data_IF_121568605593
#
_entry.id   IF_121568605593
#
_cell.length_a   1.000
_cell.length_b   1.000
_cell.length_c   1.000
_cell.angle_alpha   90.00
_cell.angle_beta   90.00
_cell.angle_gamma   90.00
#
_symmetry.space_group_name_H-M   'P 1'
#
loop_
_entity.id
_entity.type
_entity.pdbx_description
1 polymer ?
#
# COMPACT_ATOMS: atom_id res chain seq x y z
N UNK A 1 30.88 21.91 -17.82
CA UNK A 1 31.02 21.68 -16.31
C UNK A 1 30.24 21.71 -15.26
N UNK A 2 29.36 23.02 -15.40
CA UNK A 2 28.36 23.23 -14.32
C UNK A 2 27.08 22.23 -14.11
N UNK A 3 26.58 21.75 -15.55
CA UNK A 3 25.30 20.87 -15.68
C UNK A 3 25.57 18.89 -14.90
N UNK A 4 26.97 18.97 -15.50
CA UNK A 4 26.85 17.27 -14.50
C UNK A 4 27.13 17.75 -12.83
N UNK A 5 27.78 18.74 -12.18
CA UNK A 5 26.78 19.00 -10.89
C UNK A 5 25.58 19.01 -10.30
N UNK A 6 24.88 19.99 -11.01
CA UNK A 6 23.43 20.04 -10.83
C UNK A 6 22.98 18.56 -11.09
N UNK A 7 23.60 18.24 -12.07
CA UNK A 7 22.65 16.71 -12.24
C UNK A 7 22.86 15.91 -11.09
N UNK A 8 24.33 15.58 -10.30
CA UNK A 8 24.88 14.72 -9.37
C UNK A 8 24.31 15.07 -8.18
N UNK A 9 24.14 16.24 -8.23
CA UNK A 9 23.32 17.04 -6.61
C UNK A 9 21.78 16.67 -6.39
N UNK A 10 20.70 16.58 -7.75
CA UNK A 10 19.27 16.26 -7.78
C UNK A 10 19.26 14.56 -7.70
N UNK A 11 20.26 13.88 -8.09
CA UNK A 11 20.55 12.32 -8.23
C UNK A 11 20.97 11.56 -6.51
N UNK A 12 21.75 12.39 -5.67
CA UNK A 12 21.98 12.04 -4.68
C UNK A 12 20.54 12.43 -3.37
N UNK A 13 20.16 14.01 -3.82
CA UNK A 13 19.12 13.92 -3.10
C UNK A 13 17.43 13.39 -2.99
N UNK A 14 17.11 12.52 -4.43
CA UNK A 14 16.08 11.69 -4.84
C UNK A 14 16.74 9.90 -4.06
N UNK A 15 17.51 9.89 -3.96
CA UNK A 15 18.55 8.79 -3.08
C UNK A 15 18.30 8.46 -1.55
N UNK A 16 18.69 9.83 -1.26
CA UNK A 16 18.34 10.20 -0.06
C UNK A 16 16.96 10.24 0.64
N UNK A 17 16.27 10.89 0.13
CA UNK A 17 14.47 11.28 -0.03
C UNK A 17 14.39 9.40 -0.19
N UNK A 18 14.46 8.79 -0.97
CA UNK A 18 14.04 7.25 -1.39
C UNK A 18 14.37 6.68 -0.20
N UNK A 19 15.55 6.29 0.35
CA UNK A 19 16.26 5.80 1.47
C UNK A 19 15.34 6.13 3.06
N UNK A 20 15.14 7.68 3.21
CA UNK A 20 14.51 7.91 4.33
C UNK A 20 12.88 7.46 4.26
N UNK A 21 12.18 7.85 2.77
CA UNK A 21 11.06 7.28 2.85
C UNK A 21 10.42 6.47 3.63
N UNK A 22 11.36 4.68 3.44
CA UNK A 22 9.93 4.16 3.94
C UNK A 22 10.10 4.15 5.66
N UNK A 23 11.10 4.91 6.24
CA UNK A 23 10.94 4.96 7.83
C UNK A 23 10.65 6.28 8.42
N UNK A 24 10.19 7.44 7.03
CA UNK A 24 9.32 8.11 7.27
C UNK A 24 8.06 7.76 7.09
N UNK A 25 7.19 7.11 6.22
CA UNK A 25 6.44 6.31 5.98
C UNK A 25 5.67 5.34 7.54
N UNK A 26 6.53 4.36 7.66
CA UNK A 26 6.42 3.52 9.01
C UNK A 26 5.92 4.54 10.50
N UNK A 27 6.92 5.75 10.33
CA UNK A 27 6.88 6.27 11.40
C UNK A 27 5.57 7.62 11.76
N UNK A 28 4.92 8.28 10.56
CA UNK A 28 3.78 8.27 10.19
C UNK A 28 2.87 7.33 10.53
N UNK A 29 2.74 5.95 10.14
CA UNK A 29 1.66 5.17 9.91
C UNK A 29 1.81 4.41 11.83
N UNK A 30 2.77 4.75 12.43
CA UNK A 30 2.96 4.33 13.50
C UNK A 30 2.00 5.47 14.82
N UNK A 31 2.40 6.79 14.20
CA UNK A 31 1.54 8.12 14.39
C UNK A 31 0.44 8.16 14.02
N UNK A 32 -0.03 7.72 13.38
CA UNK A 32 -1.49 7.66 12.43
C UNK A 32 -2.19 6.45 13.77
N UNK A 33 -1.59 5.66 13.37
CA UNK A 33 -2.08 4.25 14.44
C UNK A 33 -2.63 4.83 15.60
N UNK A 34 -1.34 5.50 16.35
CA UNK A 34 -1.61 5.70 18.13
C UNK A 34 -2.44 6.94 18.33
N UNK A 35 -2.28 8.00 17.01
CA UNK A 35 -3.24 8.95 17.02
C UNK A 35 -5.06 7.88 16.97
N UNK A 36 -5.08 7.29 15.76
CA UNK A 36 -6.01 6.58 15.80
C UNK A 36 -6.90 6.06 16.95
N UNK A 37 -5.79 5.28 17.71
CA UNK A 37 -6.53 4.23 18.62
C UNK A 37 -6.90 5.32 19.77
N UNK A 38 -6.20 6.43 20.06
CA UNK A 38 -6.01 7.23 21.18
C UNK A 38 -7.56 8.24 21.05
N UNK A 39 -7.66 8.38 19.84
CA UNK A 39 -8.48 9.52 20.06
C UNK A 39 -10.09 9.01 18.90
N UNK A 40 -10.07 7.83 18.20
CA UNK A 40 -10.98 7.46 17.48
C UNK A 40 -11.40 6.30 18.02
N UNK A 41 -11.05 5.23 17.98
CA UNK A 41 -11.07 3.85 18.39
C UNK A 41 -12.03 4.01 20.07
N UNK A 42 -11.99 4.78 20.68
CA UNK A 42 -12.91 4.72 22.16
C UNK A 42 -14.31 5.18 21.66
N UNK A 43 -14.39 6.02 20.35
CA UNK A 43 -15.91 6.76 20.13
C UNK A 43 -16.55 5.88 19.32
N UNK A 44 -15.58 4.82 18.50
CA UNK A 44 -15.59 4.19 17.36
C UNK A 44 -17.15 3.12 17.16
N UNK A 45 -18.38 3.03 17.42
CA UNK A 45 -19.31 1.91 16.86
C UNK A 45 -19.08 0.89 16.52
N UNK A 46 -19.62 -0.20 16.55
CA UNK A 46 -19.19 -1.87 16.17
C UNK A 46 -19.54 -1.31 14.59
N UNK A 47 -19.19 -2.03 13.77
CA UNK A 47 -19.74 -2.13 12.30
C UNK A 47 -20.92 -2.11 11.67
N UNK A 48 -21.75 -0.94 11.92
CA UNK A 48 -23.20 -1.11 11.87
C UNK A 48 -23.75 -2.09 10.79
N UNK A 49 -22.97 -2.13 9.50
CA UNK A 49 -23.28 -3.32 8.28
C UNK A 49 -22.90 -4.36 8.98
N UNK A 50 -22.21 -5.00 9.41
CA UNK A 50 -21.89 -6.18 10.21
C UNK A 50 -22.89 -6.79 11.30
N UNK A 51 -23.29 -5.69 12.06
CA UNK A 51 -24.23 -5.86 13.07
C UNK A 51 -26.01 -5.75 12.68
N UNK A 52 -26.41 -5.14 11.68
CA UNK A 52 -27.38 -5.11 10.74
C UNK A 52 -28.07 -6.35 9.65
N UNK A 53 -26.50 -6.66 8.88
CA UNK A 53 -26.83 -7.21 7.61
C UNK A 53 -25.78 -8.92 8.22
N UNK A 54 -24.80 -8.63 9.04
CA UNK A 54 -23.96 -9.70 8.99
C UNK A 54 -22.98 -9.64 8.37
N UNK A 55 -22.99 -8.79 7.28
CA UNK A 55 -21.90 -8.91 6.22
C UNK A 55 -20.27 -7.97 6.61
N UNK A 56 -19.24 -8.78 6.11
CA UNK A 56 -17.97 -7.74 6.38
C UNK A 56 -17.93 -6.90 4.88
N UNK A 57 -18.21 -5.63 5.50
CA UNK A 57 -17.80 -4.60 4.44
C UNK A 57 -16.35 -4.66 3.54
N UNK A 58 -16.24 -4.54 2.31
CA UNK A 58 -14.74 -4.53 2.22
C UNK A 58 -13.83 -3.24 2.68
N UNK A 59 -14.16 -2.08 3.26
CA UNK A 59 -14.01 -1.20 4.17
C UNK A 59 -13.02 -2.00 5.45
N UNK A 60 -13.89 -2.94 6.22
CA UNK A 60 -13.20 -3.38 7.37
C UNK A 60 -12.58 -4.72 7.29
N UNK A 61 -12.64 -5.81 5.86
CA UNK A 61 -11.86 -6.58 5.58
C UNK A 61 -10.32 -6.12 5.16
N UNK A 62 -9.88 -4.62 4.40
CA UNK A 62 -8.65 -3.67 4.39
C UNK A 62 -8.41 -3.79 5.31
N UNK A 63 -9.02 -3.23 6.27
CA UNK A 63 -8.29 -2.57 7.83
C UNK A 63 -7.72 -4.07 8.58
N UNK A 64 -8.72 -4.99 8.55
CA UNK A 64 -8.00 -6.41 9.07
C UNK A 64 -6.77 -6.78 8.36
N UNK A 65 -6.56 -7.04 6.75
CA UNK A 65 -5.36 -7.08 5.93
C UNK A 65 -4.72 -7.09 6.55
N UNK A 66 -4.49 -5.16 6.75
CA UNK A 66 -3.40 -4.27 6.51
C UNK A 66 -3.11 -4.68 8.36
N UNK A 67 -3.71 -4.90 9.63
CA UNK A 67 -3.57 -5.49 10.86
C UNK A 67 -2.61 -6.44 10.62
N UNK A 68 -3.09 -7.55 9.72
CA UNK A 68 -2.14 -9.34 9.46
C UNK A 68 -1.26 -8.65 8.67
N UNK A 69 -0.97 -7.95 7.97
CA UNK A 69 -0.06 -7.64 7.37
C UNK A 69 1.27 -6.98 8.61
N UNK A 70 0.90 -6.11 9.22
CA UNK A 70 1.98 -5.54 10.50
C UNK A 70 1.90 -6.44 11.06
N UNK A 71 1.59 -7.32 11.82
CA UNK A 71 2.06 -8.26 12.12
C UNK A 71 2.97 -10.28 11.57
N UNK A 72 2.63 -9.99 10.09
CA UNK A 72 3.62 -10.52 9.15
C UNK A 72 3.06 -11.33 8.74
N UNK A 73 2.09 -11.81 9.02
CA UNK A 73 0.83 -12.50 8.67
C UNK A 73 -0.10 -12.65 7.61
N UNK A 74 0.79 -13.28 6.80
CA UNK A 74 0.33 -12.78 4.85
C UNK A 74 -0.76 -14.06 5.12
N UNK A 75 -1.30 -14.87 5.16
CA UNK A 75 -1.83 -16.17 5.14
C UNK A 75 -3.36 -15.27 5.61
N UNK A 76 -3.54 -14.86 6.84
CA UNK A 76 -4.39 -14.01 7.43
C UNK A 76 -4.96 -12.49 6.52
N UNK A 77 -3.68 -12.02 5.97
CA UNK A 77 -3.87 -10.95 5.34
C UNK A 77 -4.42 -10.88 3.91
N UNK A 78 -4.51 -12.61 3.48
CA UNK A 78 -5.17 -12.70 2.05
C UNK A 78 -6.57 -13.34 2.47
N UNK A 79 -6.77 -14.09 3.31
CA UNK A 79 -8.03 -14.58 3.46
C UNK A 79 -8.88 -13.55 3.64
N UNK A 80 -8.76 -12.20 4.49
CA UNK A 80 -9.37 -10.69 5.13
C UNK A 80 -9.46 -10.00 3.70
N UNK A 81 -8.41 -10.10 2.93
CA UNK A 81 -8.65 -9.02 1.41
C UNK A 81 -7.40 -9.75 0.84
N UNK A 82 -7.25 -10.43 -0.30
CA UNK A 82 -6.09 -10.13 -1.46
C UNK A 82 -5.90 -8.53 -1.62
N UNK A 83 -6.75 -8.07 -1.72
CA UNK A 83 -6.01 -6.17 -2.23
C UNK A 83 -5.15 -6.36 -2.16
N UNK A 84 -4.78 -5.82 -0.18
CA UNK A 84 -3.78 -5.55 0.11
C UNK A 84 -2.41 -5.57 0.35
N UNK A 85 -2.08 -7.32 0.53
CA UNK A 85 -1.03 -7.97 0.05
C UNK A 85 -0.68 -7.61 -1.16
N UNK A 86 -1.45 -8.15 -2.29
CA UNK A 86 -0.64 -7.49 -3.93
C UNK A 86 -0.84 -5.97 -4.03
N UNK A 87 -1.52 -4.96 -3.65
CA UNK A 87 -0.86 -3.55 -3.63
C UNK A 87 0.32 -3.33 -2.92
N UNK A 88 0.61 -4.02 -1.78
CA UNK A 88 2.07 -4.14 -0.63
C UNK A 88 3.18 -4.83 -1.97
N UNK A 89 2.92 -5.87 -2.57
CA UNK A 89 4.03 -6.12 -3.55
C UNK A 89 3.85 -5.02 -4.59
N UNK A 90 3.16 -4.56 -5.00
CA UNK A 90 3.28 -3.73 -6.50
C UNK A 90 3.98 -2.38 -5.89
N UNK A 91 3.45 -2.14 -4.70
CA UNK A 91 4.56 -0.76 -3.79
C UNK A 91 5.75 -1.00 -3.51
N UNK A 92 6.30 -2.36 -3.30
CA UNK A 92 7.81 -3.22 -3.02
C UNK A 92 8.68 -2.65 -4.34
N UNK A 93 7.66 -3.48 -5.64
CA UNK A 93 8.05 -3.54 -6.83
C UNK A 93 8.78 -1.96 -7.45
N UNK A 94 7.49 -1.42 -6.93
CA UNK A 94 8.04 0.17 -7.39
C UNK A 94 8.79 0.78 -6.46
N UNK A 95 9.01 0.71 -5.41
CA UNK A 95 10.37 1.06 -4.93
C UNK A 95 11.51 0.36 -5.35
N UNK A 96 11.62 -0.70 -5.55
CA UNK A 96 12.96 -1.81 -6.17
C UNK A 96 13.15 -1.23 -7.44
N UNK A 97 12.18 -0.58 -8.16
CA UNK A 97 12.51 0.06 -9.53
C UNK A 97 13.13 1.34 -9.39
N UNK A 98 12.77 1.96 -8.54
CA UNK A 98 12.83 3.03 -8.69
C UNK A 98 14.63 3.37 -7.74
N UNK A 99 14.72 2.63 -6.94
CA UNK A 99 16.04 2.47 -5.71
C UNK A 99 16.87 2.19 -7.17
N UNK A 100 16.73 0.73 -8.29
CA UNK A 100 17.70 0.31 -9.61
C UNK A 100 17.87 1.43 -10.35
N UNK A 101 16.75 2.59 -10.52
CA UNK A 101 16.98 3.42 -11.29
C UNK A 101 18.10 4.27 -11.13
N UNK A 102 18.53 4.55 -9.54
CA UNK A 102 18.55 5.42 -8.93
C UNK A 102 20.53 5.13 -8.85
N UNK A 103 20.22 3.62 -8.70
CA UNK A 103 21.62 2.81 -8.24
C UNK A 103 22.40 2.60 -10.18
N UNK A 104 21.99 3.17 -11.34
CA UNK A 104 22.69 3.03 -12.01
C UNK A 104 21.89 1.47 -13.17
N UNK A 105 21.39 0.76 -12.32
CA UNK A 105 20.22 -0.32 -13.28
C UNK A 105 19.08 0.28 -13.65
N UNK A 106 18.99 0.30 -15.41
CA UNK A 106 17.55 1.18 -15.36
C UNK A 106 16.68 -0.40 -15.83
N UNK A 107 16.58 -1.32 -15.00
CA UNK A 107 15.42 -2.33 -14.95
C UNK A 107 14.04 -2.13 -14.65
N UNK A 108 13.69 -2.11 -15.89
CA UNK A 108 11.70 -2.03 -15.61
C UNK A 108 11.18 -2.90 -15.09
N UNK A 109 10.46 -2.90 -13.38
CA UNK A 109 9.95 -4.29 -13.28
C UNK A 109 8.61 -4.35 -13.92
N UNK A 110 8.19 -2.80 -13.29
CA UNK A 110 6.33 -2.73 -13.31
C UNK A 110 5.96 -3.27 -14.88
N UNK A 111 5.14 -3.29 -15.73
CA UNK A 111 4.68 -2.92 -16.58
C UNK A 111 3.83 -1.48 -16.33
N UNK A 112 4.33 -0.58 -17.86
CA UNK A 112 3.93 0.75 -18.16
C UNK A 112 2.31 0.82 -18.74
N UNK A 113 2.49 -0.60 -19.23
CA UNK A 113 0.67 -0.86 -20.30
C UNK A 113 0.03 -0.05 -19.16
N UNK A 114 -0.48 0.79 -20.36
CA UNK A 114 -2.37 1.55 -19.82
C UNK A 114 -3.15 0.09 -19.39
N UNK A 115 -3.74 -1.07 -20.43
CA UNK A 115 -4.21 -1.90 -20.09
C UNK A 115 -4.18 -2.68 -19.25
N UNK A 116 -2.93 -2.86 -18.77
CA UNK A 116 -2.55 -3.94 -17.38
C UNK A 116 -3.26 -3.00 -16.20
N UNK A 117 -3.43 -2.10 -16.32
CA UNK A 117 -3.69 -1.23 -15.32
C UNK A 117 -5.42 -0.85 -14.70
N UNK A 118 -5.99 -0.84 -16.24
CA UNK A 118 -7.22 -0.80 -16.49
C UNK A 118 -7.92 -2.48 -16.12
N UNK A 119 -7.31 -3.60 -16.10
CA UNK A 119 -7.06 -4.83 -16.15
C UNK A 119 -7.31 -5.18 -14.50
N UNK A 120 -6.21 -4.26 -13.99
CA UNK A 120 -6.02 -4.61 -12.49
C UNK A 120 -7.47 -3.96 -11.31
N UNK A 121 -7.71 -2.58 -12.48
CA UNK A 121 -9.18 -2.03 -11.68
C UNK A 121 -10.60 -2.76 -12.08
N UNK A 122 -10.35 -2.96 -13.40
CA UNK A 122 -11.63 -3.69 -13.39
C UNK A 122 -11.71 -5.05 -12.40
N UNK A 123 -10.62 -5.23 -12.19
CA UNK A 123 -10.48 -6.81 -11.05
C UNK A 123 -10.21 -6.31 -9.89
N UNK A 124 -10.39 -5.45 -9.85
CA UNK A 124 -10.53 -4.94 -8.31
C UNK A 124 -11.86 -4.73 -8.04
N UNK A 125 -12.94 -4.39 -9.10
CA UNK A 125 -14.44 -3.59 -8.78
C UNK A 125 -15.20 -4.85 -9.05
N UNK A 126 -14.89 -6.08 -10.12
CA UNK A 126 -15.08 -6.96 -10.01
C UNK A 126 -15.49 -7.72 -8.63
N UNK A 127 -13.67 -7.74 -8.03
CA UNK A 127 -13.63 -8.47 -6.49
C UNK A 127 -14.43 -8.29 -5.91
N UNK A 128 -14.51 -6.63 -5.52
CA UNK A 128 -15.40 -5.85 -5.09
C UNK A 128 -16.86 -6.25 -4.55
N UNK A 129 -17.66 -6.25 -6.37
CA UNK A 129 -18.91 -6.51 -6.19
C UNK A 129 -19.45 -8.06 -5.50
N UNK A 130 -18.23 -9.00 -6.40
CA UNK A 130 -18.71 -10.90 -5.83
C UNK A 130 -18.19 -10.63 -4.42
N UNK A 131 -17.25 -10.46 -3.93
CA UNK A 131 -17.23 -10.31 -2.23
C UNK A 131 -18.53 -9.47 -1.65
N UNK A 132 -19.08 -8.84 -2.32
CA UNK A 132 -20.38 -7.81 -1.71
C UNK A 132 -21.50 -8.41 -2.11
N UNK A 133 -21.59 -9.76 -2.84
CA UNK A 133 -23.18 -10.62 -2.75
C UNK A 133 -23.01 -11.88 -2.51
N UNK A 134 -21.63 -12.30 -2.00
CA UNK A 134 -21.48 -13.68 -1.24
C UNK A 134 -21.73 -13.19 0.12
#
# INVERSE_FOLDING_TARGET
MKRKTAHQLTKRQSATALAILPFAAAAALCGIKYLYARFVMPFMPPCLLRTFTGWKCPSCGMTHSVFALTHLDVVSALRENVMIPLAAVFALLWYAERWMHLSGSARRILPRNKWFWIGVLIFWGAYTVTRNLI
#
